data_IF_831810455834
#
_entry.id   IF_831810455834
#
_cell.length_a   1.000
_cell.length_b   1.000
_cell.length_c   1.000
_cell.angle_alpha   90.00
_cell.angle_beta   90.00
_cell.angle_gamma   90.00
#
_symmetry.space_group_name_H-M   'P 1'
#
loop_
_entity.id
_entity.type
_entity.pdbx_description
1 polymer ?
#
# COMPACT_ATOMS: atom_id res chain seq x y z
N UNK A 1 -26.53 -28.10 -6.94
CA UNK A 1 -25.60 -28.10 -5.72
C UNK A 1 -26.68 -26.37 -5.56
N UNK A 2 -26.83 -26.99 -3.85
CA UNK A 2 -27.59 -25.78 -3.19
C UNK A 2 -26.20 -24.54 -2.80
N UNK A 3 -26.09 -23.40 -3.09
CA UNK A 3 -25.26 -22.10 -2.52
C UNK A 3 -24.94 -22.39 -1.37
N UNK A 4 -25.50 -22.62 -0.59
CA UNK A 4 -25.80 -23.17 1.01
C UNK A 4 -24.68 -24.11 1.30
N UNK A 5 -24.49 -25.36 0.37
CA UNK A 5 -23.51 -26.38 0.57
C UNK A 5 -21.97 -25.62 0.31
N UNK A 6 -21.70 -24.89 -0.69
CA UNK A 6 -20.79 -24.09 -1.01
C UNK A 6 -20.15 -22.79 0.12
N UNK A 7 -21.30 -22.87 0.72
CA UNK A 7 -20.71 -21.67 2.02
C UNK A 7 -20.05 -22.76 3.26
N UNK A 8 -20.88 -23.48 3.55
CA UNK A 8 -20.76 -24.78 4.65
C UNK A 8 -19.26 -25.74 4.28
N UNK A 9 -18.91 -26.02 3.05
CA UNK A 9 -17.81 -26.57 2.47
C UNK A 9 -16.38 -25.33 2.88
N UNK A 10 -16.63 -23.84 2.54
CA UNK A 10 -15.48 -23.25 2.82
C UNK A 10 -15.79 -23.27 4.36
N UNK A 11 -16.93 -23.26 4.92
CA UNK A 11 -16.31 -22.77 6.38
C UNK A 11 -16.16 -24.32 7.20
N UNK A 12 -15.98 -25.21 6.74
CA UNK A 12 -15.28 -26.41 7.22
C UNK A 12 -13.89 -26.55 6.90
N UNK A 13 -13.47 -25.92 5.40
CA UNK A 13 -12.48 -26.05 5.32
C UNK A 13 -11.29 -25.60 6.54
N UNK A 14 -10.14 -26.31 6.62
CA UNK A 14 -9.35 -25.80 8.06
C UNK A 14 -8.55 -24.73 7.43
N UNK A 15 -8.01 -25.17 6.08
CA UNK A 15 -7.08 -23.92 5.21
C UNK A 15 -7.85 -22.84 4.98
N UNK A 16 -9.50 -22.85 5.07
CA UNK A 16 -10.33 -21.26 4.61
C UNK A 16 -10.33 -20.15 6.62
N UNK A 17 -9.99 -20.77 7.14
CA UNK A 17 -9.18 -20.11 8.34
C UNK A 17 -7.95 -19.49 8.62
N UNK A 18 -6.64 -20.49 8.24
CA UNK A 18 -5.59 -20.07 8.11
C UNK A 18 -4.83 -18.71 7.05
N UNK A 19 -4.87 -17.95 7.23
CA UNK A 19 -4.44 -16.92 6.62
C UNK A 19 -2.76 -17.40 5.85
N UNK A 20 -2.55 -18.18 5.89
CA UNK A 20 -1.33 -19.36 5.55
C UNK A 20 -1.90 -20.32 4.70
N UNK A 21 -1.31 -19.76 3.49
CA UNK A 21 -0.93 -21.38 2.40
C UNK A 21 -0.20 -22.69 2.93
N UNK A 22 0.14 -23.65 2.18
CA UNK A 22 1.08 -24.81 2.26
C UNK A 22 2.08 -24.27 2.00
N UNK A 23 3.02 -24.72 3.05
CA UNK A 23 4.80 -24.18 3.31
C UNK A 23 5.44 -25.32 1.98
N UNK A 24 6.00 -24.98 1.20
CA UNK A 24 7.20 -25.42 0.19
C UNK A 24 8.73 -24.94 0.77
N UNK A 25 9.45 -25.98 0.25
CA UNK A 25 10.83 -25.58 0.64
C UNK A 25 11.67 -25.39 -0.76
N UNK A 26 12.47 -24.40 -1.10
CA UNK A 26 13.00 -24.75 -1.73
C UNK A 26 14.72 -24.96 -2.18
N UNK A 27 15.23 -25.70 -3.18
CA UNK A 27 16.10 -26.14 -3.17
C UNK A 27 17.32 -25.69 -2.23
N UNK A 28 17.56 -24.80 -2.10
CA UNK A 28 18.16 -23.91 -0.82
C UNK A 28 17.86 -24.19 0.78
N UNK A 29 17.30 -25.06 1.16
CA UNK A 29 16.72 -25.05 2.40
C UNK A 29 15.51 -23.86 2.94
N UNK A 30 15.51 -22.86 1.85
CA UNK A 30 14.06 -22.09 2.68
C UNK A 30 12.46 -22.40 2.71
N UNK A 31 12.02 -22.75 3.47
CA UNK A 31 10.69 -22.70 3.89
C UNK A 31 9.90 -21.17 3.38
N UNK A 32 8.86 -21.76 2.34
CA UNK A 32 8.31 -20.28 2.06
C UNK A 32 6.59 -20.73 2.59
N UNK A 33 6.52 -19.77 3.27
CA UNK A 33 4.51 -19.72 3.29
C UNK A 33 4.04 -18.15 3.03
N UNK A 34 3.09 -18.91 2.27
CA UNK A 34 2.12 -17.64 1.45
C UNK A 34 1.18 -17.43 2.58
N UNK A 35 1.24 -15.62 2.54
CA UNK A 35 0.04 -15.52 3.56
C UNK A 35 -1.14 -14.64 2.65
N UNK A 36 -2.77 -14.75 3.16
CA UNK A 36 -3.26 -14.50 2.10
C UNK A 36 -3.76 -12.86 3.01
N UNK A 37 -4.26 -12.88 4.16
CA UNK A 37 -4.24 -11.36 4.55
C UNK A 37 -3.05 -11.73 5.92
N UNK A 38 -2.43 -9.92 5.99
CA UNK A 38 -1.84 -9.38 4.57
C UNK A 38 -1.36 -10.21 3.65
N UNK A 39 -1.46 -9.85 2.24
CA UNK A 39 -1.05 -10.75 1.23
C UNK A 39 0.28 -10.61 1.18
N UNK A 40 1.38 -11.53 0.89
CA UNK A 40 2.57 -11.37 1.02
C UNK A 40 2.93 -13.15 1.37
N UNK A 41 4.13 -12.95 1.29
CA UNK A 41 5.11 -14.19 1.16
C UNK A 41 6.17 -14.38 3.06
N UNK A 42 6.33 -15.29 3.91
CA UNK A 42 7.01 -15.62 4.62
C UNK A 42 8.30 -16.49 4.21
N UNK A 43 9.40 -16.44 4.33
CA UNK A 43 10.55 -17.13 4.19
C UNK A 43 11.50 -16.78 5.41
N UNK A 44 11.59 -18.37 5.75
CA UNK A 44 11.96 -19.36 6.69
C UNK A 44 13.67 -19.63 5.98
N UNK A 45 14.84 -19.77 6.89
CA UNK A 45 15.83 -19.98 6.69
C UNK A 45 16.96 -19.66 8.01
N UNK A 46 17.68 -20.74 8.40
CA UNK A 46 18.71 -20.56 9.22
C UNK A 46 17.92 -19.67 10.57
N UNK A 47 16.51 -20.53 10.97
CA UNK A 47 16.03 -19.92 12.21
C UNK A 47 15.41 -18.67 11.79
N UNK A 48 15.82 -17.78 11.24
CA UNK A 48 15.45 -16.39 10.60
C UNK A 48 14.42 -16.33 9.61
N UNK A 49 13.22 -15.93 10.09
CA UNK A 49 12.17 -15.58 9.67
C UNK A 49 12.09 -14.30 8.49
N UNK A 50 11.97 -13.50 7.75
CA UNK A 50 11.65 -12.61 6.85
C UNK A 50 10.31 -12.75 6.27
N UNK A 51 9.66 -10.78 6.44
CA UNK A 51 8.21 -10.94 5.63
C UNK A 51 8.69 -10.45 3.96
N UNK A 52 8.01 -10.55 3.33
CA UNK A 52 8.08 -9.61 1.94
C UNK A 52 6.43 -9.64 1.61
N UNK A 53 5.64 -8.39 1.79
CA UNK A 53 4.20 -8.10 2.00
C UNK A 53 4.40 -7.91 -0.40
N UNK A 54 3.06 -8.55 -0.73
CA UNK A 54 2.58 -8.54 -2.10
C UNK A 54 1.98 -7.22 -2.12
N UNK A 55 2.81 -5.97 -2.06
CA UNK A 55 2.36 -4.47 -2.18
C UNK A 55 3.38 -4.04 -3.77
N UNK A 56 2.66 -2.96 -4.26
CA UNK A 56 3.13 -2.84 -5.33
C UNK A 56 3.69 -0.70 -4.73
N UNK A 57 5.11 -0.94 -4.56
CA UNK A 57 5.76 0.03 -3.75
C UNK A 57 5.84 1.21 -4.68
N UNK A 58 5.53 0.95 -6.25
CA UNK A 58 5.81 1.82 -7.64
C UNK A 58 4.04 2.48 -7.58
N UNK A 59 3.10 1.65 -7.39
CA UNK A 59 2.05 2.44 -7.50
C UNK A 59 1.81 3.59 -5.96
N UNK A 60 2.22 2.80 -4.96
CA UNK A 60 2.21 3.65 -3.74
C UNK A 60 2.92 5.13 -3.58
N UNK A 61 4.39 5.00 -4.15
CA UNK A 61 5.35 6.31 -4.79
C UNK A 61 4.69 7.38 -5.73
N UNK A 62 3.91 6.82 -6.84
CA UNK A 62 3.08 7.16 -7.55
C UNK A 62 1.94 8.44 -7.00
N UNK A 63 1.23 7.69 -5.98
CA UNK A 63 -0.24 8.24 -5.20
C UNK A 63 0.75 9.40 -4.41
N UNK A 64 1.83 8.78 -3.67
CA UNK A 64 2.50 9.96 -3.18
C UNK A 64 3.27 11.43 -3.67
N UNK A 65 3.44 11.23 -4.90
CA UNK A 65 3.81 12.09 -5.94
C UNK A 65 3.12 13.24 -6.70
N UNK A 66 1.46 12.14 -7.15
CA UNK A 66 0.92 13.00 -7.27
C UNK A 66 0.49 13.73 -6.18
N UNK A 67 0.17 14.03 -5.09
CA UNK A 67 -0.50 14.14 -4.15
C UNK A 67 0.29 15.92 -3.42
N UNK A 68 1.89 15.49 -3.80
CA UNK A 68 2.94 16.31 -3.17
C UNK A 68 2.67 17.41 -4.71
N UNK A 69 2.42 16.67 -5.54
CA UNK A 69 2.46 17.84 -6.59
C UNK A 69 1.00 18.54 -7.00
N UNK A 70 0.09 18.21 -6.48
CA UNK A 70 -0.98 18.50 -6.50
C UNK A 70 -0.85 19.81 -5.33
N UNK A 71 -0.73 19.57 -4.21
CA UNK A 71 -0.48 20.24 -3.17
C UNK A 71 0.36 21.46 -3.29
N UNK A 72 1.28 21.50 -4.05
CA UNK A 72 2.63 22.10 -4.59
C UNK A 72 2.12 23.15 -5.64
N UNK A 73 1.28 22.79 -6.63
CA UNK A 73 0.42 23.57 -7.78
C UNK A 73 -0.60 24.37 -6.99
N UNK A 74 -1.54 23.47 -5.94
CA UNK A 74 -2.51 24.71 -5.01
C UNK A 74 -1.91 25.26 -4.13
N UNK A 75 -0.72 25.45 -3.71
CA UNK A 75 0.03 26.35 -2.82
C UNK A 75 0.23 27.40 -3.33
N UNK A 76 1.30 26.61 -4.67
CA UNK A 76 1.50 28.00 -5.51
C UNK A 76 0.58 28.92 -6.20
N UNK A 77 -0.62 28.23 -6.39
CA UNK A 77 -2.01 28.83 -7.19
C UNK A 77 -2.36 29.98 -5.99
N UNK A 78 -2.52 29.38 -4.79
CA UNK A 78 -2.74 30.27 -3.61
C UNK A 78 -2.01 31.73 -3.14
N UNK A 79 -0.53 31.35 -3.60
CA UNK A 79 0.44 32.29 -3.39
C UNK A 79 -0.10 33.47 -4.38
N UNK A 80 -0.34 33.27 -5.28
CA UNK A 80 -0.50 33.76 -6.79
C UNK A 80 -1.58 34.78 -6.94
N UNK A 81 -2.74 33.80 -6.06
CA UNK A 81 -4.66 34.67 -6.02
C UNK A 81 -4.27 35.66 -5.23
N UNK A 82 -3.52 35.35 -3.82
CA UNK A 82 -3.86 36.39 -3.22
C UNK A 82 -2.23 36.12 -2.69
N UNK A 83 -1.59 36.52 -3.16
CA UNK A 83 -0.02 37.11 -2.43
C UNK A 83 -0.24 37.35 -0.81
N UNK A 84 0.64 36.93 -0.46
CA UNK A 84 0.78 37.34 1.21
C UNK A 84 1.56 38.81 1.67
N UNK A 85 2.03 39.01 0.68
CA UNK A 85 3.17 40.45 1.12
C UNK A 85 2.07 41.99 0.73
N UNK A 86 1.79 42.90 1.30
CA UNK A 86 0.75 43.87 1.27
C UNK A 86 0.57 44.54 -0.45
N UNK A 87 -0.23 44.70 -0.44
CA UNK A 87 -0.53 45.84 -1.76
C UNK A 87 0.39 46.89 -2.11
N UNK A 88 1.30 47.47 -3.12
CA UNK A 88 1.80 48.29 -3.05
C UNK A 88 1.05 48.80 -3.92
N UNK A 89 0.45 50.15 -3.44
CA UNK A 89 -0.20 51.43 -4.49
C UNK A 89 1.15 52.61 -4.58
N UNK A 90 1.58 52.82 -5.30
CA UNK A 90 2.36 54.08 -5.68
C UNK A 90 1.49 55.05 -6.11
N UNK A 91 1.72 56.30 -5.29
CA UNK A 91 1.08 57.69 -5.24
C UNK A 91 1.97 58.73 -5.33
N UNK A 92 2.18 58.92 -6.73
CA UNK A 92 2.80 60.12 -7.18
C UNK A 92 1.51 61.50 -6.50
N UNK A 93 2.84 62.10 -5.90
CA UNK A 93 2.80 63.64 -5.28
C UNK A 93 3.32 64.53 -5.93
N UNK A 94 2.37 65.33 -6.65
CA UNK A 94 2.49 66.06 -7.32
C UNK A 94 2.33 68.13 -6.55
#
# INVERSE_FOLDING_TARGET
MKPSDLLDQLAADPAAGRGYGEPYQTPDGTTIIVVTKPLGVFAIRDGKASWTPAVDGGRIALIGVITGLLAAVIGSLAVLRQPPWPRIVIRDYR
#
